data_IF_422569883017
#
_entry.id   IF_422569883017
#
_cell.length_a   1.000
_cell.length_b   1.000
_cell.length_c   1.000
_cell.angle_alpha   90.00
_cell.angle_beta   90.00
_cell.angle_gamma   90.00
#
_symmetry.space_group_name_H-M   'P 1'
#
loop_
_entity.id
_entity.type
_entity.pdbx_description
1 polymer ?
#
# COMPACT_ATOMS: atom_id res chain seq x y z
N UNK A 1 -62.60 30.38 -91.24
CA UNK A 1 -64.43 30.85 -90.88
C UNK A 1 -64.79 30.23 -89.98
N UNK A 2 -64.68 30.88 -89.05
CA UNK A 2 -65.78 31.08 -87.42
C UNK A 2 -65.22 31.79 -86.53
N UNK A 3 -66.03 32.78 -85.39
CA UNK A 3 -65.58 33.77 -84.98
C UNK A 3 -65.24 34.07 -83.75
N UNK A 4 -64.32 34.58 -83.19
CA UNK A 4 -64.14 35.03 -81.99
C UNK A 4 -65.21 35.43 -80.92
N UNK A 5 -65.51 34.47 -79.27
CA UNK A 5 -66.43 33.87 -78.56
C UNK A 5 -65.89 35.07 -77.70
N UNK A 6 -66.82 36.40 -77.40
CA UNK A 6 -66.43 37.33 -76.42
C UNK A 6 -67.12 37.16 -75.46
N UNK A 7 -66.18 36.34 -74.31
CA UNK A 7 -67.29 36.63 -72.81
C UNK A 7 -66.43 37.83 -71.97
N UNK A 8 -67.02 38.64 -71.32
CA UNK A 8 -66.25 39.47 -70.75
C UNK A 8 -66.00 39.19 -69.00
N UNK A 9 -65.11 40.04 -69.23
CA UNK A 9 -64.62 39.58 -67.60
C UNK A 9 -65.55 40.29 -66.66
N UNK A 10 -65.33 39.39 -65.45
CA UNK A 10 -65.70 39.57 -63.65
C UNK A 10 -65.85 40.87 -63.12
N UNK A 11 -66.96 41.11 -62.57
CA UNK A 11 -66.36 42.49 -61.82
C UNK A 11 -65.54 42.99 -60.65
N UNK A 12 -64.51 43.50 -61.22
CA UNK A 12 -63.36 43.79 -59.45
C UNK A 12 -64.13 43.72 -58.59
N UNK A 13 -64.05 43.40 -57.48
CA UNK A 13 -64.27 42.98 -56.13
C UNK A 13 -63.37 44.32 -55.52
N UNK A 14 -64.84 44.92 -54.74
CA UNK A 14 -63.88 46.45 -53.83
C UNK A 14 -62.61 45.88 -52.88
N UNK A 15 -61.33 46.62 -53.30
CA UNK A 15 -60.51 46.08 -51.72
C UNK A 15 -60.97 46.86 -50.61
N UNK A 16 -60.20 45.40 -49.33
CA UNK A 16 -60.84 46.07 -48.43
C UNK A 16 -59.95 46.81 -47.94
N UNK A 17 -60.93 47.48 -46.77
CA UNK A 17 -60.59 48.70 -46.04
C UNK A 17 -58.35 48.43 -45.50
N UNK A 18 -57.91 49.18 -45.19
CA UNK A 18 -56.55 48.89 -43.90
C UNK A 18 -56.89 48.47 -43.16
N UNK A 19 -56.26 47.53 -42.78
CA UNK A 19 -56.84 47.34 -41.23
C UNK A 19 -55.58 47.50 -40.57
N UNK A 20 -56.10 48.47 -39.35
CA UNK A 20 -55.34 49.18 -38.69
C UNK A 20 -54.24 48.24 -37.55
N UNK A 21 -52.88 48.37 -37.47
CA UNK A 21 -52.67 46.97 -36.58
C UNK A 21 -52.67 47.24 -35.42
N UNK A 22 -52.89 45.86 -34.66
CA UNK A 22 -53.27 45.87 -33.33
C UNK A 22 -52.15 46.60 -32.15
N UNK A 23 -52.84 47.74 -31.34
CA UNK A 23 -51.68 48.46 -30.19
C UNK A 23 -50.87 47.04 -29.93
N UNK A 24 -49.81 47.60 -30.37
CA UNK A 24 -48.66 46.75 -29.29
C UNK A 24 -48.50 46.98 -27.94
N UNK A 25 -49.07 45.69 -27.66
CA UNK A 25 -49.22 45.97 -25.71
C UNK A 25 -48.15 45.66 -25.65
N UNK A 26 -46.93 45.90 -25.29
CA UNK A 26 -45.34 45.95 -24.82
C UNK A 26 -45.72 45.26 -23.64
N UNK A 27 -45.48 43.78 -22.84
CA UNK A 27 -45.17 43.60 -21.81
C UNK A 27 -44.56 44.32 -20.96
N UNK A 28 -45.52 44.85 -20.52
CA UNK A 28 -44.80 45.88 -19.10
C UNK A 28 -43.83 44.65 -17.99
N UNK A 29 -44.57 43.86 -18.26
CA UNK A 29 -43.67 42.07 -17.50
C UNK A 29 -42.04 41.64 -17.62
N UNK A 30 -42.00 42.31 -19.00
CA UNK A 30 -40.86 41.18 -19.38
C UNK A 30 -39.41 42.26 -19.21
N UNK A 31 -39.38 43.25 -18.80
CA UNK A 31 -38.09 43.86 -17.97
C UNK A 31 -38.21 43.34 -16.67
N UNK A 32 -39.07 42.93 -15.74
CA UNK A 32 -38.93 42.92 -14.27
C UNK A 32 -38.83 41.26 -14.29
N UNK A 33 -38.95 40.40 -15.08
CA UNK A 33 -39.08 38.91 -15.47
C UNK A 33 -37.57 38.34 -15.98
N UNK A 34 -36.59 39.36 -17.20
CA UNK A 34 -35.55 39.21 -17.56
C UNK A 34 -34.54 39.73 -16.53
N UNK A 35 -34.82 40.69 -15.52
CA UNK A 35 -34.53 41.15 -14.54
C UNK A 35 -34.17 39.98 -13.06
N UNK A 36 -35.24 39.42 -12.79
CA UNK A 36 -35.20 38.13 -11.71
C UNK A 36 -34.05 36.96 -12.45
N UNK A 37 -34.66 37.06 -13.54
CA UNK A 37 -33.54 35.74 -14.17
C UNK A 37 -32.18 36.19 -14.31
N UNK A 38 -31.86 37.10 -14.68
CA UNK A 38 -30.48 37.41 -14.14
C UNK A 38 -30.00 37.79 -12.81
N UNK A 39 -31.00 38.00 -12.08
CA UNK A 39 -30.38 38.09 -10.82
C UNK A 39 -30.20 36.65 -10.24
N UNK A 40 -31.13 35.69 -10.81
CA UNK A 40 -31.61 34.43 -10.11
C UNK A 40 -30.27 33.56 -10.77
N UNK A 41 -29.57 34.07 -11.89
CA UNK A 41 -28.27 33.51 -12.33
C UNK A 41 -27.28 33.98 -11.46
N UNK A 42 -27.31 35.24 -10.98
CA UNK A 42 -25.84 35.70 -10.26
C UNK A 42 -26.14 35.23 -8.81
N UNK A 43 -27.41 35.06 -8.18
CA UNK A 43 -27.07 33.97 -6.79
C UNK A 43 -27.33 32.67 -7.05
N UNK A 44 -27.30 31.89 -8.06
CA UNK A 44 -26.71 30.07 -8.60
C UNK A 44 -25.48 30.88 -8.61
N UNK A 45 -24.89 31.29 -9.53
CA UNK A 45 -23.35 31.11 -9.82
C UNK A 45 -22.82 31.66 -9.22
N UNK A 46 -23.45 32.30 -7.60
CA UNK A 46 -22.66 32.59 -6.07
C UNK A 46 -22.83 32.01 -5.55
N UNK A 47 -23.98 30.64 -5.75
CA UNK A 47 -23.99 29.88 -4.82
C UNK A 47 -23.05 28.56 -5.29
N UNK A 48 -23.15 28.68 -6.45
CA UNK A 48 -21.70 27.49 -7.34
C UNK A 48 -20.43 27.92 -7.08
N UNK A 49 -19.81 28.76 -7.18
CA UNK A 49 -18.91 29.56 -6.29
C UNK A 49 -18.74 29.04 -4.91
N UNK A 50 -19.46 29.53 -4.23
CA UNK A 50 -19.39 29.22 -3.11
C UNK A 50 -19.43 27.74 -2.51
N UNK A 51 -20.13 27.34 -3.13
CA UNK A 51 -19.89 25.69 -3.03
C UNK A 51 -18.40 25.58 -3.42
N UNK A 52 -18.00 25.41 -4.70
CA UNK A 52 -16.95 25.18 -5.21
C UNK A 52 -15.55 25.54 -4.48
N UNK A 53 -15.94 26.83 -3.68
CA UNK A 53 -15.25 27.18 -2.70
C UNK A 53 -14.91 26.69 -1.44
N UNK A 54 -16.26 25.94 -0.72
CA UNK A 54 -16.05 25.16 -0.18
C UNK A 54 -15.29 23.77 0.05
N UNK A 55 -15.96 22.96 -1.07
CA UNK A 55 -15.30 21.72 -1.80
C UNK A 55 -13.68 22.25 -1.99
N UNK A 56 -13.21 23.05 -2.95
CA UNK A 56 -11.34 23.09 -2.63
C UNK A 56 -11.13 23.53 -1.17
N UNK A 57 -11.66 24.56 -0.24
CA UNK A 57 -11.07 24.89 0.98
C UNK A 57 -11.09 23.17 1.66
N UNK A 58 -11.96 22.75 1.29
CA UNK A 58 -11.84 21.06 2.05
C UNK A 58 -10.15 20.14 2.12
N UNK A 59 -10.30 20.72 0.05
CA UNK A 59 -9.14 20.01 -0.39
C UNK A 59 -7.62 20.80 -0.16
N UNK A 60 -8.04 21.91 0.14
CA UNK A 60 -6.66 23.06 0.36
C UNK A 60 -6.81 23.04 1.99
N UNK A 61 -7.39 22.82 2.52
CA UNK A 61 -7.14 21.88 3.79
C UNK A 61 -5.35 21.45 4.22
N UNK A 62 -4.16 21.68 4.60
CA UNK A 62 -3.06 21.04 4.83
C UNK A 62 -3.26 19.64 5.32
N UNK A 63 -2.91 18.65 4.38
CA UNK A 63 -3.11 17.33 4.47
C UNK A 63 -2.61 17.27 6.49
N UNK A 64 -3.74 16.51 6.96
CA UNK A 64 -3.43 16.02 8.46
C UNK A 64 -1.54 15.75 8.41
N UNK A 65 -1.09 16.17 8.71
CA UNK A 65 0.71 15.48 8.67
C UNK A 65 0.48 15.01 9.80
N UNK A 66 -0.17 14.59 10.89
CA UNK A 66 -0.06 13.73 12.28
C UNK A 66 -0.94 13.00 11.92
N UNK A 67 -0.54 12.04 12.96
CA UNK A 67 -0.93 10.32 13.11
C UNK A 67 -2.32 10.50 13.92
N UNK A 68 -3.35 10.27 13.62
CA UNK A 68 -4.61 10.28 14.63
C UNK A 68 -4.43 8.87 15.14
N UNK A 69 -4.85 8.87 16.81
CA UNK A 69 -5.00 7.85 17.87
C UNK A 69 -6.25 7.45 17.10
N UNK A 70 -6.86 6.21 17.24
CA UNK A 70 -7.87 5.86 16.75
C UNK A 70 -8.40 4.42 17.68
N UNK A 71 -9.37 4.14 18.58
CA UNK A 71 -9.72 3.24 19.73
C UNK A 71 -10.33 2.21 19.19
N UNK A 72 -9.41 0.77 19.10
CA UNK A 72 -9.99 -0.41 18.06
C UNK A 72 -10.92 -0.95 19.35
N UNK A 73 -10.73 -0.67 20.42
CA UNK A 73 -11.36 -1.59 21.73
C UNK A 73 -11.40 -0.38 23.08
N UNK A 74 -12.52 0.14 23.86
CA UNK A 74 -12.60 0.77 25.01
C UNK A 74 -11.97 -0.27 25.45
N UNK A 75 -11.35 0.30 26.87
CA UNK A 75 -10.53 -0.10 28.04
C UNK A 75 -10.47 1.11 29.14
N UNK A 76 -9.66 0.60 30.32
CA UNK A 76 -8.95 1.53 30.84
C UNK A 76 -8.27 2.24 29.91
N UNK A 77 -8.57 3.55 30.13
CA UNK A 77 -7.35 4.70 29.80
C UNK A 77 -6.11 4.54 30.16
N UNK A 78 -6.03 4.43 31.14
CA UNK A 78 -4.22 4.59 31.89
C UNK A 78 -3.58 3.17 31.37
N UNK A 79 -4.08 1.77 31.03
CA UNK A 79 -3.74 0.70 30.53
C UNK A 79 -4.02 0.41 29.13
N UNK A 80 -2.85 0.70 28.25
CA UNK A 80 -3.20 0.78 26.79
C UNK A 80 -2.31 -0.43 25.87
N UNK A 81 -2.81 -0.70 25.15
CA UNK A 81 -2.05 -1.30 24.39
C UNK A 81 -1.93 -1.05 22.51
N UNK A 82 -0.80 -0.86 21.69
CA UNK A 82 -0.91 -0.18 21.00
C UNK A 82 -1.33 -1.58 19.91
N UNK A 83 -1.93 -1.21 18.69
CA UNK A 83 -1.73 -2.55 17.64
C UNK A 83 -1.23 -1.63 16.41
N UNK A 84 -0.02 -2.02 15.85
CA UNK A 84 0.40 -1.73 14.69
C UNK A 84 0.26 -2.98 13.61
N UNK A 85 -0.10 -2.31 12.29
CA UNK A 85 -0.68 -3.42 11.23
C UNK A 85 0.77 -3.68 10.46
N UNK A 86 1.72 -4.47 10.07
CA UNK A 86 2.06 -4.97 8.81
C UNK A 86 1.87 -6.09 7.81
N UNK A 87 1.00 -4.80 7.02
CA UNK A 87 -0.33 -5.51 5.63
C UNK A 87 0.13 -5.04 4.94
N UNK A 88 0.38 -6.30 3.71
CA UNK A 88 1.17 -6.13 2.29
C UNK A 88 2.35 -6.49 2.30
N UNK A 89 2.96 -6.29 1.21
CA UNK A 89 4.39 -6.07 0.63
C UNK A 89 4.74 -5.23 1.41
N UNK A 90 6.43 -5.35 1.94
CA UNK A 90 7.05 -4.93 2.94
C UNK A 90 7.88 -3.61 2.39
N UNK A 91 7.60 -2.32 1.54
CA UNK A 91 8.45 -1.98 1.33
C UNK A 91 9.08 -0.42 1.61
N UNK A 92 9.97 0.21 1.66
CA UNK A 92 10.19 1.70 2.15
C UNK A 92 9.93 3.02 1.07
N UNK A 93 9.64 2.80 -0.18
CA UNK A 93 9.52 3.39 -1.37
C UNK A 93 8.19 3.79 -1.65
N UNK A 94 7.50 4.62 -2.00
CA UNK A 94 6.17 5.48 -2.44
C UNK A 94 5.43 6.14 -1.20
N UNK A 95 3.99 6.09 -2.00
CA UNK A 95 2.80 6.53 -1.23
C UNK A 95 2.88 6.09 0.02
N UNK A 96 3.48 4.51 0.35
CA UNK A 96 2.77 3.89 1.40
C UNK A 96 4.54 3.26 2.38
N UNK A 97 5.22 3.93 2.81
CA UNK A 97 6.40 3.86 3.08
C UNK A 97 6.17 3.10 4.46
N UNK A 98 6.47 2.05 4.16
CA UNK A 98 5.85 1.41 5.52
C UNK A 98 6.90 1.32 6.88
N UNK A 99 7.82 1.70 6.49
CA UNK A 99 9.31 1.47 7.47
C UNK A 99 8.80 2.98 8.07
N UNK A 100 8.68 3.96 7.36
CA UNK A 100 8.75 5.42 8.41
C UNK A 100 7.35 5.22 8.83
N UNK A 101 6.30 4.57 8.41
CA UNK A 101 5.11 4.99 9.33
C UNK A 101 4.98 3.94 10.86
N UNK A 102 5.91 2.47 10.57
CA UNK A 102 5.85 1.36 11.40
C UNK A 102 7.16 2.47 12.54
N UNK A 103 8.32 2.69 11.66
CA UNK A 103 8.99 3.72 12.84
C UNK A 103 8.68 4.77 13.68
N UNK A 104 7.38 5.39 13.28
CA UNK A 104 6.26 6.84 13.25
C UNK A 104 5.38 6.32 14.86
N UNK A 105 4.95 5.33 14.44
CA UNK A 105 3.76 4.65 15.34
C UNK A 105 4.67 3.97 16.38
N UNK A 106 5.70 3.61 16.54
CA UNK A 106 6.22 2.96 17.63
C UNK A 106 6.79 4.10 18.58
N UNK A 107 7.31 5.05 18.04
CA UNK A 107 8.06 6.37 18.63
C UNK A 107 6.54 6.87 19.21
N UNK A 108 5.33 7.07 18.89
CA UNK A 108 4.22 7.63 18.96
C UNK A 108 3.95 6.85 20.48
N UNK A 109 3.78 5.31 20.14
CA UNK A 109 3.84 4.09 21.63
C UNK A 109 4.61 4.40 22.70
N UNK A 110 6.02 4.53 22.36
CA UNK A 110 7.55 4.92 23.32
C UNK A 110 6.93 5.83 23.95
N UNK A 111 6.16 7.52 23.11
CA UNK A 111 6.24 8.36 23.95
C UNK A 111 4.56 8.53 24.91
N UNK A 112 4.15 7.78 25.02
CA UNK A 112 2.88 7.60 25.84
C UNK A 112 3.09 6.72 26.87
N UNK A 113 3.18 6.78 28.05
CA UNK A 113 3.61 6.09 29.41
C UNK A 113 2.44 5.08 29.42
N UNK A 114 0.91 5.25 28.91
CA UNK A 114 0.08 4.02 29.11
C UNK A 114 0.36 3.17 28.57
N UNK A 115 0.74 3.33 27.18
CA UNK A 115 0.86 2.16 26.29
C UNK A 115 2.42 1.04 27.08
N UNK A 116 1.71 0.12 27.36
CA UNK A 116 1.95 -1.13 28.07
C UNK A 116 2.71 -2.38 27.14
N UNK A 117 2.39 -2.04 26.09
CA UNK A 117 3.22 -3.10 24.98
C UNK A 117 2.46 -2.56 23.86
N UNK A 118 2.78 -3.25 22.77
CA UNK A 118 2.66 -3.44 21.59
C UNK A 118 2.00 -4.76 20.95
N UNK A 119 1.28 -4.97 20.07
CA UNK A 119 0.94 -5.83 19.30
C UNK A 119 1.13 -5.58 17.82
N UNK A 120 1.89 -6.41 16.89
CA UNK A 120 2.47 -6.48 15.41
C UNK A 120 1.55 -7.26 15.03
N UNK A 121 0.65 -6.62 13.87
CA UNK A 121 -0.16 -7.61 13.47
C UNK A 121 -0.18 -7.92 11.89
N UNK A 122 0.37 -8.91 11.50
CA UNK A 122 1.41 -9.03 10.90
C UNK A 122 0.36 -9.81 9.87
N UNK A 123 0.21 -9.38 8.12
CA UNK A 123 -0.48 -10.24 7.10
C UNK A 123 0.52 -9.95 6.08
N UNK A 124 1.60 -10.58 5.63
CA UNK A 124 2.37 -9.94 4.82
C UNK A 124 3.29 -10.84 4.21
N UNK A 125 3.55 -10.72 2.76
CA UNK A 125 4.45 -12.33 2.08
C UNK A 125 5.30 -11.67 2.10
N UNK A 126 6.00 -11.00 2.73
CA UNK A 126 7.43 -10.50 2.86
C UNK A 126 7.74 -8.97 2.14
N UNK A 127 8.90 -9.04 1.30
CA UNK A 127 9.01 -7.59 0.69
C UNK A 127 10.79 -7.08 0.48
N UNK A 128 10.93 -6.15 0.67
CA UNK A 128 12.60 -5.39 0.59
C UNK A 128 13.17 -5.97 1.53
N UNK A 129 14.60 -6.67 1.79
CA UNK A 129 15.50 -7.10 2.39
C UNK A 129 15.78 -5.37 3.44
N UNK A 130 16.05 -4.55 2.92
CA UNK A 130 16.47 -3.60 3.89
C UNK A 130 14.99 -2.62 4.81
N UNK A 131 14.24 -2.60 4.38
CA UNK A 131 12.80 -2.37 4.82
C UNK A 131 12.63 -3.60 6.00
N UNK A 132 12.68 -4.74 5.41
CA UNK A 132 12.25 -5.63 6.98
C UNK A 132 12.80 -5.76 7.73
N UNK A 133 14.67 -5.14 7.43
CA UNK A 133 15.46 -5.19 8.63
C UNK A 133 15.86 -3.88 9.38
N UNK A 134 15.19 -2.91 8.95
CA UNK A 134 14.74 -1.48 9.58
C UNK A 134 13.15 -1.76 10.74
N UNK A 135 12.64 -2.36 10.08
CA UNK A 135 11.50 -2.29 10.82
C UNK A 135 11.95 -3.50 11.93
N UNK A 136 12.22 -4.71 11.46
CA UNK A 136 12.82 -5.50 12.61
C UNK A 136 13.75 -5.15 13.83
N UNK A 137 14.31 -4.01 13.22
CA UNK A 137 15.91 -3.06 14.20
C UNK A 137 14.86 -2.30 14.96
N UNK A 138 13.77 -1.33 14.60
CA UNK A 138 13.25 -0.19 14.90
C UNK A 138 12.14 -1.23 16.09
N UNK A 139 11.63 -2.40 15.80
CA UNK A 139 11.27 -2.97 16.85
C UNK A 139 11.97 -3.97 18.50
N UNK A 140 12.95 -4.30 18.08
CA UNK A 140 14.09 -4.50 19.08
C UNK A 140 14.74 -2.95 20.05
N UNK A 141 14.88 -2.11 19.28
CA UNK A 141 15.16 -0.77 20.15
C UNK A 141 13.71 -0.43 20.59
N UNK A 142 12.52 -0.31 20.60
CA UNK A 142 11.43 -0.60 20.93
C UNK A 142 11.14 -1.21 22.45
N UNK A 143 11.71 -2.52 22.28
CA UNK A 143 11.23 -3.51 23.42
C UNK A 143 12.74 -3.01 24.45
N UNK A 144 13.44 -2.67 24.07
CA UNK A 144 14.46 -2.61 25.03
C UNK A 144 14.13 -1.43 26.38
N UNK A 145 13.54 -0.49 25.73
CA UNK A 145 13.40 0.93 26.52
C UNK A 145 12.03 0.92 27.09
N UNK A 146 10.71 0.20 26.33
CA UNK A 146 9.68 0.43 26.04
C UNK A 146 8.54 -0.51 26.48
N UNK A 147 9.07 -1.84 26.27
CA UNK A 147 8.10 -2.83 27.02
C UNK A 147 7.77 -3.86 25.47
N UNK A 148 7.05 -5.24 25.71
CA UNK A 148 7.01 -5.86 24.74
C UNK A 148 6.37 -5.99 23.31
N UNK A 149 6.99 -6.11 22.38
CA UNK A 149 5.89 -6.56 21.07
C UNK A 149 5.82 -8.04 21.00
N UNK A 150 4.47 -7.92 20.76
CA UNK A 150 3.62 -9.62 20.83
C UNK A 150 3.50 -9.47 19.16
N UNK A 151 3.80 -10.36 18.41
CA UNK A 151 3.55 -10.64 17.18
C UNK A 151 2.16 -11.52 16.88
N UNK A 152 1.21 -11.15 16.26
CA UNK A 152 0.07 -12.06 15.76
C UNK A 152 0.03 -12.08 14.61
N UNK A 153 0.43 -13.34 13.70
CA UNK A 153 0.05 -13.48 12.26
C UNK A 153 -1.07 -13.73 12.55
N UNK A 154 -1.58 -12.87 10.76
CA UNK A 154 -2.91 -13.23 10.30
C UNK A 154 -2.72 -14.46 9.27
N UNK A 155 -3.12 -13.91 8.00
CA UNK A 155 -3.36 -15.04 7.09
C UNK A 155 -2.09 -15.35 6.49
N UNK A 156 -1.04 -14.80 6.30
CA UNK A 156 -0.01 -14.71 5.76
C UNK A 156 1.16 -14.16 6.52
N UNK A 157 2.32 -14.53 7.16
CA UNK A 157 3.81 -13.95 7.73
C UNK A 157 4.74 -14.57 7.00
N UNK A 158 4.97 -14.43 5.98
CA UNK A 158 5.90 -15.09 5.32
C UNK A 158 7.20 -14.24 5.24
N UNK A 159 8.25 -14.82 4.61
CA UNK A 159 9.52 -14.53 4.62
C UNK A 159 10.02 -12.88 5.25
N UNK A 160 9.68 -11.62 4.46
CA UNK A 160 10.35 -10.18 5.38
C UNK A 160 9.79 -10.43 6.11
N UNK A 161 7.72 -10.97 6.05
CA UNK A 161 6.89 -10.84 7.36
C UNK A 161 7.06 -11.87 8.38
N UNK A 162 7.96 -13.16 8.05
CA UNK A 162 8.45 -13.72 9.28
C UNK A 162 9.89 -13.43 10.22
N UNK A 163 10.33 -12.38 9.01
CA UNK A 163 11.74 -11.76 9.40
C UNK A 163 11.52 -10.56 10.47
N UNK A 164 10.77 -10.02 10.23
CA UNK A 164 10.04 -8.76 11.36
C UNK A 164 9.65 -9.09 12.38
N UNK A 165 8.86 -10.56 12.64
CA UNK A 165 8.05 -11.40 13.40
C UNK A 165 8.73 -12.24 14.05
N UNK A 166 10.17 -12.25 14.12
CA UNK A 166 11.56 -12.90 14.60
C UNK A 166 11.87 -11.92 16.08
N UNK A 167 12.13 -11.27 15.71
CA UNK A 167 12.35 -10.07 16.69
C UNK A 167 11.61 -9.80 17.95
N UNK A 168 10.10 -10.38 17.64
CA UNK A 168 9.29 -10.01 18.77
C UNK A 168 9.56 -11.03 20.06
N UNK A 169 9.21 -10.27 21.38
CA UNK A 169 8.91 -11.20 22.17
C UNK A 169 8.34 -12.50 22.00
N UNK A 170 6.91 -12.19 21.74
CA UNK A 170 6.31 -13.52 21.70
C UNK A 170 5.31 -13.79 20.26
N UNK A 171 5.04 -14.86 19.87
CA UNK A 171 4.84 -14.83 18.08
C UNK A 171 3.76 -15.97 18.65
N UNK A 172 2.35 -14.97 17.90
CA UNK A 172 1.16 -16.20 17.38
C UNK A 172 1.03 -16.50 16.24
N UNK A 173 0.56 -17.18 15.59
CA UNK A 173 -0.13 -17.67 14.58
C UNK A 173 -1.22 -18.56 14.49
N UNK A 174 -2.03 -19.00 13.74
CA UNK A 174 -3.31 -19.42 13.34
C UNK A 174 -2.58 -21.11 12.96
N UNK A 175 -2.91 -21.88 13.33
CA UNK A 175 -2.20 -23.08 12.52
C UNK A 175 -1.99 -23.46 11.36
N UNK A 176 -3.12 -22.24 10.48
CA UNK A 176 -3.08 -22.61 9.23
C UNK A 176 -2.25 -21.83 8.66
N UNK A 177 -1.88 -20.43 9.22
CA UNK A 177 -1.16 -19.40 9.07
C UNK A 177 -0.38 -19.99 7.60
N UNK A 178 0.29 -19.34 6.66
CA UNK A 178 1.00 -19.41 5.52
C UNK A 178 2.37 -18.82 6.25
N UNK A 179 3.41 -19.03 6.71
CA UNK A 179 4.64 -18.78 7.41
C UNK A 179 6.03 -18.91 6.94
N UNK A 180 7.45 -19.12 7.77
CA UNK A 180 8.52 -19.56 7.33
C UNK A 180 9.00 -18.76 5.96
N UNK A 181 9.07 -19.02 4.57
CA UNK A 181 9.70 -18.95 3.79
C UNK A 181 10.73 -17.89 4.24
N UNK A 182 11.79 -18.86 5.18
CA UNK A 182 13.44 -18.56 5.26
C UNK A 182 14.40 -18.31 4.25
N UNK A 183 14.30 -17.11 3.41
CA UNK A 183 15.38 -17.44 2.00
C UNK A 183 15.19 -15.94 1.58
N UNK A 184 16.19 -16.08 0.65
CA UNK A 184 16.67 -14.53 -0.28
C UNK A 184 16.08 -15.18 -1.69
N UNK A 185 15.85 -14.26 -2.55
CA UNK A 185 15.72 -14.02 -4.27
C UNK A 185 15.92 -13.01 -4.75
N UNK A 186 16.78 -12.96 -5.65
CA UNK A 186 16.71 -12.06 -6.34
C UNK A 186 16.44 -12.34 -8.05
N UNK A 187 15.59 -11.96 -8.55
CA UNK A 187 15.34 -11.98 -10.11
C UNK A 187 15.64 -10.88 -11.10
N UNK A 188 16.19 -11.48 -12.33
CA UNK A 188 16.27 -10.53 -12.91
C UNK A 188 15.86 -11.06 -14.73
N UNK A 189 14.93 -10.27 -15.43
CA UNK A 189 14.28 -10.92 -16.59
C UNK A 189 15.25 -10.35 -17.27
N UNK A 190 15.77 -11.34 -18.40
CA UNK A 190 16.53 -11.27 -19.65
C UNK A 190 15.56 -10.83 -21.10
N UNK A 191 15.61 -9.61 -21.81
CA UNK A 191 15.51 -9.20 -22.60
C UNK A 191 16.23 -9.30 -24.16
N UNK A 192 17.51 -9.93 -24.16
CA UNK A 192 18.00 -9.76 -25.24
C UNK A 192 17.62 -9.96 -26.12
N UNK A 193 16.90 -11.41 -26.35
CA UNK A 193 16.40 -12.34 -27.06
C UNK A 193 14.98 -11.58 -28.43
N UNK A 194 14.83 -10.39 -26.94
CA UNK A 194 13.52 -10.13 -27.38
C UNK A 194 13.63 -9.17 -28.42
N UNK A 195 14.85 -8.21 -27.70
CA UNK A 195 15.26 -6.69 -28.83
C UNK A 195 16.13 -7.33 -29.86
N UNK A 196 16.56 -8.32 -30.24
CA UNK A 196 16.99 -9.17 -31.15
C UNK A 196 16.15 -9.39 -32.20
N UNK A 197 14.86 -9.92 -32.06
CA UNK A 197 13.82 -10.07 -32.95
C UNK A 197 13.13 -8.59 -33.04
N UNK A 198 12.72 -7.61 -32.15
CA UNK A 198 12.47 -6.23 -33.27
C UNK A 198 13.65 -5.77 -33.63
N UNK A 199 14.63 -5.95 -34.02
CA UNK A 199 15.48 -5.25 -34.61
C UNK A 199 16.20 -4.13 -33.31
N UNK A 200 16.21 -3.96 -32.33
CA UNK A 200 16.98 -3.26 -31.21
C UNK A 200 18.45 -3.82 -30.53
N UNK A 201 19.22 -2.84 -31.02
CA UNK A 201 20.83 -3.29 -29.75
C UNK A 201 21.03 -2.23 -29.40
N UNK A 202 21.14 -2.42 -28.08
CA UNK A 202 21.41 -1.85 -26.85
C UNK A 202 23.13 -1.94 -27.35
N UNK A 203 23.58 -0.67 -27.32
CA UNK A 203 24.98 -0.44 -27.20
C UNK A 203 25.41 0.34 -25.31
N UNK A 204 26.10 -0.59 -25.01
CA UNK A 204 26.63 -0.25 -23.08
C UNK A 204 28.30 0.30 -23.65
N UNK A 205 28.25 1.06 -22.99
CA UNK A 205 29.86 1.98 -22.51
C UNK A 205 30.22 1.71 -21.13
N UNK A 206 30.99 0.98 -20.55
CA UNK A 206 31.00 0.25 -19.20
C UNK A 206 32.49 1.27 -18.50
N UNK A 207 32.83 1.69 -17.24
CA UNK A 207 34.08 1.88 -17.10
C UNK A 207 34.80 0.65 -15.79
N UNK A 208 34.23 -0.81 -16.16
CA UNK A 208 34.53 -1.94 -15.91
C UNK A 208 34.02 -2.95 -15.80
N UNK A 209 34.25 -4.38 -15.86
CA UNK A 209 33.64 -5.99 -16.36
C UNK A 209 32.44 -5.66 -16.05
N UNK A 210 32.22 -5.55 -14.41
CA UNK A 210 31.24 -6.00 -13.60
C UNK A 210 29.98 -5.03 -13.68
N UNK A 211 30.17 -3.70 -14.36
CA UNK A 211 29.33 -2.30 -13.96
C UNK A 211 27.89 -2.59 -14.94
N UNK A 212 27.74 -4.09 -15.66
CA UNK A 212 26.52 -4.07 -16.09
C UNK A 212 26.22 -5.47 -15.87
N UNK A 213 26.62 -6.37 -15.10
CA UNK A 213 26.36 -7.91 -14.57
C UNK A 213 24.96 -8.25 -14.35
N UNK A 214 24.10 -7.34 -14.05
CA UNK A 214 22.69 -7.92 -14.06
C UNK A 214 22.06 -7.11 -15.01
N UNK A 215 22.10 -6.56 -16.37
CA UNK A 215 22.00 -5.80 -17.54
C UNK A 215 20.92 -6.61 -18.04
N UNK A 216 19.29 -6.28 -18.24
CA UNK A 216 18.49 -7.60 -18.79
C UNK A 216 18.50 -7.11 -20.17
N UNK A 217 19.51 -6.11 -20.53
CA UNK A 217 19.92 -6.42 -22.50
C UNK A 217 21.41 -7.17 -22.75
N UNK A 218 22.09 -7.58 -21.91
CA UNK A 218 22.92 -8.76 -22.46
C UNK A 218 22.71 -9.75 -22.63
N UNK A 219 23.32 -10.52 -23.83
CA UNK A 219 23.01 -12.18 -24.31
C UNK A 219 23.07 -12.59 -22.70
N UNK A 220 22.31 -13.84 -22.64
CA UNK A 220 23.09 -14.30 -21.38
C UNK A 220 24.38 -14.84 -21.16
N UNK A 221 24.87 -15.38 -22.70
CA UNK A 221 26.29 -16.16 -21.90
C UNK A 221 27.00 -14.81 -21.78
N UNK A 222 26.73 -13.70 -22.01
CA UNK A 222 27.70 -12.58 -21.48
C UNK A 222 27.74 -12.52 -19.96
N UNK A 223 27.02 -13.11 -19.23
CA UNK A 223 27.20 -13.27 -17.68
C UNK A 223 28.27 -14.24 -17.42
N UNK A 224 29.19 -13.87 -16.73
CA UNK A 224 30.41 -15.14 -16.75
C UNK A 224 30.29 -15.64 -15.43
N UNK A 225 31.24 -16.57 -14.73
CA UNK A 225 31.04 -16.98 -14.13
C UNK A 225 31.35 -16.66 -12.63
N UNK A 226 32.38 -15.68 -12.46
CA UNK A 226 32.79 -14.61 -11.51
C UNK A 226 31.61 -13.78 -11.22
N UNK A 227 31.03 -13.50 -12.61
CA UNK A 227 29.48 -12.29 -11.76
C UNK A 227 28.59 -13.13 -11.38
N UNK A 228 28.34 -14.68 -11.86
CA UNK A 228 27.09 -15.17 -10.99
C UNK A 228 27.90 -15.30 -9.74
N UNK A 229 28.97 -16.22 -9.40
CA UNK A 229 29.75 -16.44 -7.66
C UNK A 229 29.33 -14.89 -6.98
N UNK A 230 29.89 -13.68 -7.57
CA UNK A 230 29.63 -12.50 -6.68
C UNK A 230 27.72 -12.20 -6.07
N UNK A 231 26.80 -12.27 -7.64
CA UNK A 231 25.80 -12.27 -7.11
C UNK A 231 25.05 -13.33 -5.94
N UNK A 232 25.68 -14.54 -5.92
CA UNK A 232 25.29 -15.94 -5.03
C UNK A 232 25.84 -15.66 -3.98
N UNK A 233 27.15 -15.11 -3.62
CA UNK A 233 27.42 -14.27 -2.61
C UNK A 233 26.92 -13.39 -1.35
N UNK A 234 26.61 -12.72 -2.15
CA UNK A 234 25.55 -11.71 -1.75
C UNK A 234 24.04 -12.22 -1.43
N UNK A 235 23.45 -12.97 -2.18
CA UNK A 235 22.28 -14.03 -2.08
C UNK A 235 22.48 -14.40 -0.25
N UNK A 236 23.86 -14.96 -0.28
CA UNK A 236 24.64 -15.92 0.65
C UNK A 236 24.46 -14.82 2.16
N UNK A 237 25.30 -13.87 1.97
CA UNK A 237 25.51 -12.86 2.71
C UNK A 237 23.72 -12.69 3.25
N UNK A 238 23.14 -12.38 2.38
CA UNK A 238 21.87 -11.86 3.36
C UNK A 238 21.49 -12.91 4.02
N UNK A 239 21.12 -14.54 3.76
CA UNK A 239 20.71 -15.17 4.15
C UNK A 239 21.13 -15.87 4.86
N UNK A 240 22.22 -15.91 5.17
CA UNK A 240 22.62 -15.79 6.94
C UNK A 240 22.63 -14.53 7.99
N UNK A 241 21.92 -13.12 7.41
CA UNK A 241 21.40 -11.99 8.20
C UNK A 241 20.43 -12.67 8.89
N UNK A 242 19.55 -12.79 7.66
CA UNK A 242 18.00 -13.55 7.99
C UNK A 242 18.21 -14.67 9.10
N UNK A 243 18.79 -15.76 8.57
CA UNK A 243 19.55 -16.92 9.83
C UNK A 243 19.64 -15.90 11.04
N UNK A 244 20.42 -15.33 11.39
CA UNK A 244 20.97 -14.83 12.64
C UNK A 244 20.02 -13.65 13.15
N UNK A 245 19.07 -13.06 12.44
CA UNK A 245 17.71 -12.58 12.85
C UNK A 245 16.92 -13.25 13.96
N UNK A 246 16.56 -14.78 12.96
CA UNK A 246 15.81 -15.93 13.98
C UNK A 246 16.35 -16.23 15.09
N UNK A 247 17.62 -16.76 14.79
CA UNK A 247 18.43 -17.00 15.76
C UNK A 247 18.53 -16.43 16.98
N UNK A 248 18.54 -15.18 17.15
CA UNK A 248 18.58 -13.91 18.41
C UNK A 248 17.25 -13.65 18.47
N UNK A 249 16.50 -13.69 17.91
CA UNK A 249 15.21 -13.16 17.98
C UNK A 249 14.22 -14.76 18.80
N UNK A 250 14.91 -15.98 18.67
CA UNK A 250 14.43 -17.01 19.25
C UNK A 250 15.50 -17.23 19.89
N UNK A 251 16.45 -17.26 20.41
CA UNK A 251 16.79 -17.47 21.15
C UNK A 251 16.90 -17.58 22.57
N UNK A 252 16.41 -18.65 23.81
CA UNK A 252 16.11 -18.43 24.79
C UNK A 252 17.29 -17.96 26.16
N UNK A 253 18.25 -17.70 25.56
CA UNK A 253 19.41 -17.18 27.00
C UNK A 253 19.04 -15.37 26.60
N UNK A 254 19.25 -14.99 25.51
CA UNK A 254 19.00 -13.34 25.17
C UNK A 254 17.75 -12.82 26.05
N UNK A 255 16.51 -13.42 25.67
CA UNK A 255 15.16 -12.12 25.83
C UNK A 255 14.25 -12.51 26.13
N UNK A 256 14.35 -14.07 26.08
CA UNK A 256 13.04 -15.00 26.33
C UNK A 256 12.75 -15.66 27.52
N UNK A 257 12.76 -15.22 28.50
CA UNK A 257 12.04 -15.45 30.20
C UNK A 257 11.05 -16.39 30.19
N UNK A 258 9.51 -16.22 29.51
CA UNK A 258 8.42 -16.77 29.75
C UNK A 258 8.64 -18.34 29.44
N UNK A 259 8.28 -18.54 30.69
CA UNK A 259 8.23 -20.39 30.87
C UNK A 259 7.52 -20.88 29.62
N UNK A 260 6.62 -20.11 29.14
CA UNK A 260 5.68 -20.69 27.82
C UNK A 260 6.29 -20.26 26.12
N UNK A 261 7.40 -19.81 26.20
CA UNK A 261 7.83 -19.38 24.96
C UNK A 261 8.63 -20.75 24.37
N UNK A 262 8.05 -20.97 23.19
CA UNK A 262 8.85 -22.34 22.18
C UNK A 262 10.61 -22.20 22.04
N UNK A 263 11.09 -23.02 22.15
CA UNK A 263 12.95 -22.97 21.48
C UNK A 263 12.73 -23.40 20.30
N UNK A 264 13.51 -23.38 19.72
CA UNK A 264 13.85 -23.75 18.52
C UNK A 264 14.27 -25.04 18.38
N UNK A 265 13.94 -25.96 17.68
CA UNK A 265 14.64 -27.37 17.35
C UNK A 265 16.07 -27.51 17.25
N UNK A 266 16.75 -28.46 17.47
CA UNK A 266 18.04 -28.09 16.88
C UNK A 266 18.38 -28.33 15.55
N UNK A 267 17.42 -28.71 14.41
CA UNK A 267 17.35 -28.54 13.45
C UNK A 267 16.85 -27.93 12.38
N UNK A 268 15.82 -26.99 13.23
CA UNK A 268 15.13 -25.74 12.86
C UNK A 268 15.59 -25.05 11.06
N UNK A 269 17.32 -24.91 11.31
CA UNK A 269 17.61 -24.77 9.90
C UNK A 269 16.98 -25.55 8.40
N UNK A 270 16.88 -27.05 8.42
CA UNK A 270 16.55 -27.53 7.51
C UNK A 270 15.34 -27.36 7.07
N UNK A 271 14.59 -26.60 7.97
CA UNK A 271 13.44 -25.70 7.33
C UNK A 271 13.62 -24.22 7.00
N UNK A 272 14.56 -23.38 7.18
CA UNK A 272 15.33 -22.19 6.52
C UNK A 272 15.77 -22.35 5.28
N UNK A 273 14.84 -23.34 4.31
CA UNK A 273 15.35 -23.20 2.61
C UNK A 273 14.97 -22.63 1.93
N UNK A 274 13.94 -22.18 2.61
CA UNK A 274 12.93 -20.81 1.66
C UNK A 274 10.93 -20.77 1.54
N UNK A 275 11.25 -22.69 2.23
CA UNK A 275 10.24 -23.30 1.73
C UNK A 275 8.94 -22.60 2.81
N UNK A 276 7.78 -22.72 2.55
CA UNK A 276 6.67 -22.20 3.36
C UNK A 276 6.23 -23.45 4.70
N UNK A 277 5.97 -22.55 5.54
CA UNK A 277 5.57 -23.66 6.65
C UNK A 277 4.21 -22.98 6.76
N UNK A 278 3.31 -23.92 7.26
CA UNK A 278 1.81 -23.83 8.20
C UNK A 278 2.48 -23.42 9.56
N UNK A 279 1.35 -22.35 10.16
CA UNK A 279 1.52 -21.62 12.06
C UNK A 279 1.56 -23.11 12.51
N UNK A 280 0.83 -24.48 12.24
CA UNK A 280 1.45 -25.62 12.89
C UNK A 280 2.54 -26.02 12.84
N UNK A 281 3.04 -26.57 11.72
CA UNK A 281 4.77 -26.64 11.26
C UNK A 281 5.87 -25.66 12.00
N UNK A 282 5.56 -24.67 12.39
CA UNK A 282 6.61 -23.34 12.53
C UNK A 282 6.06 -23.51 14.05
N UNK A 283 5.23 -23.59 14.39
CA UNK A 283 5.19 -23.86 15.62
C UNK A 283 6.01 -25.21 16.27
N UNK A 284 5.71 -26.27 16.12
CA UNK A 284 6.51 -27.43 15.88
C UNK A 284 7.70 -27.60 16.25
N UNK A 285 8.48 -26.65 14.95
CA UNK A 285 10.13 -26.06 14.83
C UNK A 285 10.05 -24.76 15.91
N UNK A 286 9.83 -24.69 16.93
CA UNK A 286 10.22 -23.46 17.35
C UNK A 286 10.07 -21.83 16.90
N UNK A 287 9.59 -22.11 15.75
CA UNK A 287 9.66 -20.13 14.74
C UNK A 287 8.30 -19.56 15.52
N UNK A 288 7.33 -20.47 16.30
CA UNK A 288 6.05 -19.80 16.43
C UNK A 288 5.82 -20.67 17.88
N UNK A 289 5.74 -19.30 18.67
CA UNK A 289 5.62 -19.60 20.53
C UNK A 289 4.22 -20.12 20.57
N UNK A 290 3.67 -19.72 19.91
CA UNK A 290 1.52 -20.29 20.13
C UNK A 290 0.84 -20.07 19.34
N UNK A 291 0.21 -21.46 18.95
CA UNK A 291 -1.28 -21.21 18.54
C UNK A 291 -2.51 -20.80 18.79
N UNK A 292 -2.58 -19.26 18.13
CA UNK A 292 -3.98 -18.55 18.51
C UNK A 292 -3.93 -17.71 17.22
N UNK A 293 -5.02 -16.59 17.63
CA UNK A 293 -5.80 -15.94 16.82
C UNK A 293 -5.33 -14.68 17.57
N UNK A 294 -5.89 -13.12 16.86
CA UNK A 294 -5.68 -11.84 17.67
C UNK A 294 -6.12 -11.67 18.83
N UNK A 295 -7.03 -12.06 19.27
CA UNK A 295 -7.87 -12.03 20.75
C UNK A 295 -6.87 -13.04 21.69
N UNK A 296 -6.39 -13.97 21.30
CA UNK A 296 -5.22 -15.04 22.06
C UNK A 296 -4.43 -14.17 22.28
N UNK A 297 -3.50 -13.41 20.95
CA UNK A 297 -2.54 -12.51 21.65
C UNK A 297 -2.72 -11.25 22.42
N UNK A 298 -4.12 -10.83 22.07
CA UNK A 298 -4.40 -9.57 23.38
C UNK A 298 -4.26 -9.80 24.60
N UNK A 299 -4.97 -11.19 24.82
CA UNK A 299 -5.35 -11.57 25.96
C UNK A 299 -3.97 -12.04 27.00
N UNK A 300 -3.09 -12.61 26.20
CA UNK A 300 -1.78 -12.37 26.53
C UNK A 300 -0.81 -11.89 27.06
N UNK A 301 -1.05 -10.55 25.76
CA UNK A 301 -0.30 -9.32 26.44
C UNK A 301 -1.12 -8.65 27.28
N UNK A 302 -2.08 -8.40 27.63
CA UNK A 302 -2.78 -8.25 28.67
C UNK A 302 -2.49 -8.19 29.78
N UNK A 303 -2.43 -9.55 30.05
CA UNK A 303 -1.54 -10.60 31.17
C UNK A 303 -0.01 -10.11 31.46
N UNK A 304 0.52 -10.31 30.37
CA UNK A 304 2.01 -10.29 30.53
C UNK A 304 2.52 -9.19 30.88
N UNK A 305 1.74 -7.58 30.58
CA UNK A 305 1.85 -6.35 31.03
C UNK A 305 1.45 -6.15 32.44
N UNK A 306 0.67 -7.45 33.19
CA UNK A 306 0.27 -6.90 34.45
C UNK A 306 -1.44 -6.53 34.39
N UNK A 307 -2.56 -6.29 33.35
CA UNK A 307 -3.35 -5.90 32.56
C UNK A 307 -4.34 -7.18 33.28
N UNK A 308 -5.81 -7.17 33.65
CA UNK A 308 -6.44 -7.85 33.79
C UNK A 308 -7.33 -8.39 32.36
N UNK A 309 -7.55 -9.16 31.88
CA UNK A 309 -8.36 -9.72 30.63
C UNK A 309 -9.38 -9.00 30.38
N UNK A 310 -9.09 -8.23 28.88
CA UNK A 310 -10.57 -7.47 28.80
C UNK A 310 -10.36 -6.10 29.34
N UNK A 311 -9.83 -5.65 29.92
CA UNK A 311 -9.01 -3.77 30.53
C UNK A 311 -8.52 -3.17 29.94
N UNK A 312 -7.73 -3.94 28.95
CA UNK A 312 -6.80 -2.82 28.42
C UNK A 312 -7.95 -1.91 26.80
N UNK A 313 -7.47 -0.63 27.03
CA UNK A 313 -7.48 0.00 25.79
C UNK A 313 -6.56 -0.34 24.47
N UNK A 314 -7.78 -0.62 23.43
CA UNK A 314 -6.48 -1.13 22.63
C UNK A 314 -6.61 0.30 21.21
N UNK A 315 -5.34 0.97 21.30
CA UNK A 315 -5.34 2.25 20.32
C UNK A 315 -4.41 1.66 18.99
N UNK A 316 -5.11 2.45 18.30
CA UNK A 316 -3.98 2.24 16.97
C UNK A 316 -3.96 4.11 16.30
N UNK A 317 -2.42 4.13 15.77
CA UNK A 317 -1.99 5.15 14.67
C UNK A 317 -2.19 5.09 13.58
N UNK A 318 -3.09 5.74 13.23
CA UNK A 318 -3.46 5.64 11.91
C UNK A 318 -2.77 6.62 10.79
N UNK A 319 -1.84 6.48 9.94
CA UNK A 319 -1.49 7.94 9.48
C UNK A 319 -2.22 8.39 8.45
N UNK A 320 -2.51 9.94 8.39
CA UNK A 320 -3.18 11.05 7.59
C UNK A 320 -3.26 10.05 5.96
N UNK A 321 -4.97 10.18 5.59
CA UNK A 321 -5.09 9.63 4.48
C UNK A 321 -4.18 10.83 3.71
N UNK A 322 -3.22 11.15 2.85
CA UNK A 322 -2.64 11.71 1.73
C UNK A 322 -3.54 11.85 0.47
N UNK A 323 -4.85 12.19 0.91
CA UNK A 323 -5.55 12.99 -0.69
C UNK A 323 -4.88 13.55 -1.56
N UNK A 324 -4.14 14.49 -1.12
CA UNK A 324 -3.12 15.52 -1.78
C UNK A 324 -2.38 14.62 -2.87
N UNK A 325 -1.59 13.56 -2.50
CA UNK A 325 -0.91 12.81 -2.97
C UNK A 325 -1.80 11.69 -3.92
N UNK A 326 -2.74 11.18 -3.77
CA UNK A 326 -3.73 10.83 -4.71
C UNK A 326 -4.19 11.54 -5.50
N UNK A 327 -4.36 12.53 -5.56
CA UNK A 327 -4.94 13.70 -6.68
C UNK A 327 -3.86 13.82 -6.92
N UNK A 328 -2.33 14.02 -6.68
CA UNK A 328 -1.09 14.38 -7.42
C UNK A 328 -1.06 13.11 -8.06
N UNK A 329 -0.76 12.08 -7.44
CA UNK A 329 -1.16 10.72 -8.93
C UNK A 329 -1.78 10.76 -10.14
N UNK A 330 -3.53 11.09 -9.59
CA UNK A 330 -4.21 11.41 -10.44
C UNK A 330 -3.85 12.36 -11.45
N UNK A 331 -3.60 13.18 -10.93
CA UNK A 331 -3.38 14.74 -12.20
C UNK A 331 -1.72 14.36 -12.81
N UNK A 332 -1.35 13.57 -12.34
CA UNK A 332 0.21 13.42 -13.49
C UNK A 332 0.10 12.23 -14.41
N UNK A 333 -1.20 11.31 -13.98
CA UNK A 333 -1.61 10.71 -15.53
C UNK A 333 -2.17 11.51 -16.80
N UNK A 334 -3.05 13.01 -16.44
CA UNK A 334 -3.08 13.43 -17.72
C UNK A 334 -1.96 14.28 -18.09
N UNK A 335 -0.42 14.38 -17.71
CA UNK A 335 0.09 15.17 -18.25
C UNK A 335 1.87 14.55 -18.69
N UNK A 336 1.27 12.78 -18.92
CA UNK A 336 2.34 12.69 -19.08
C UNK A 336 2.44 13.01 -20.74
N UNK A 337 3.47 12.95 -21.55
CA UNK A 337 3.87 13.32 -22.96
C UNK A 337 3.12 11.86 -23.61
N UNK A 338 2.80 12.00 -24.56
CA UNK A 338 1.97 10.89 -25.39
C UNK A 338 3.74 10.12 -25.73
N UNK A 339 4.00 9.29 -25.26
CA UNK A 339 5.08 8.52 -25.20
C UNK A 339 4.34 6.99 -24.86
N UNK A 340 4.25 6.45 -25.80
CA UNK A 340 3.59 5.32 -25.74
C UNK A 340 3.73 4.31 -24.92
N UNK A 341 3.49 4.25 -23.93
CA UNK A 341 3.25 3.36 -22.67
C UNK A 341 2.35 2.49 -23.19
N UNK A 342 3.14 1.33 -23.29
CA UNK A 342 2.12 -0.32 -23.71
C UNK A 342 1.97 -0.58 -22.18
N UNK A 343 1.10 -0.31 -21.63
CA UNK A 343 0.90 -0.85 -20.42
C UNK A 343 -0.31 -2.32 -20.52
N UNK A 344 1.04 -3.19 -20.24
CA UNK A 344 -0.22 -4.49 -20.43
C UNK A 344 -0.28 -4.81 -18.88
N UNK A 345 -2.07 -4.36 -18.55
CA UNK A 345 -2.84 -4.79 -17.63
C UNK A 345 -3.02 -6.06 -17.45
N UNK A 346 -2.25 -7.38 -17.10
CA UNK A 346 -2.36 -8.35 -16.72
C UNK A 346 -3.79 -9.06 -15.74
N UNK A 347 -3.93 -7.71 -15.64
CA UNK A 347 -5.29 -8.40 -14.32
C UNK A 347 -4.91 -8.35 -13.25
N UNK A 348 -3.66 -9.02 -12.65
CA UNK A 348 -2.92 -8.99 -11.93
C UNK A 348 -2.18 -8.35 -10.25
N UNK A 349 -2.58 -7.94 -9.57
CA UNK A 349 -1.79 -6.95 -8.26
C UNK A 349 -0.51 -7.28 -8.33
N UNK A 350 0.22 -7.99 -9.38
CA UNK A 350 1.53 -8.88 -8.98
C UNK A 350 2.59 -7.11 -8.47
N UNK A 351 3.52 -7.33 -7.19
CA UNK A 351 4.26 -6.42 -6.79
C UNK A 351 4.95 -5.99 -7.86
N UNK A 352 5.60 -4.47 -8.21
CA UNK A 352 6.46 -3.96 -8.89
C UNK A 352 7.74 -4.14 -8.30
N UNK A 353 8.63 -5.78 -8.26
CA UNK A 353 9.79 -5.52 -8.30
C UNK A 353 10.55 -5.23 -9.28
N UNK A 354 11.33 -4.86 -8.33
CA UNK A 354 12.67 -3.56 -8.81
C UNK A 354 13.89 -4.59 -9.68
N UNK A 355 14.47 -4.69 -10.84
CA UNK A 355 15.45 -5.22 -10.96
C UNK A 355 16.81 -4.92 -10.10
N UNK A 356 17.39 -6.12 -9.61
CA UNK A 356 18.48 -5.99 -8.76
C UNK A 356 18.66 -5.07 -7.47
N UNK A 357 17.06 -5.59 -7.15
CA UNK A 357 16.92 -5.03 -5.03
C UNK A 357 16.59 -6.70 -4.78
N UNK A 358 17.12 -7.32 -3.97
CA UNK A 358 16.87 -8.06 -3.19
C UNK A 358 15.71 -8.07 -2.39
N UNK A 359 14.74 -9.43 -1.81
CA UNK A 359 13.20 -8.55 -1.72
C UNK A 359 13.68 -10.68 -0.77
N UNK A 360 12.60 -10.28 0.34
CA UNK A 360 12.33 -11.03 1.03
C UNK A 360 10.66 -11.67 0.79
N UNK A 361 10.22 -12.29 -0.22
CA UNK A 361 9.15 -12.42 -0.68
C UNK A 361 9.07 -14.15 -0.90
N UNK A 362 7.72 -14.68 -0.29
CA UNK A 362 7.03 -15.99 -0.55
C UNK A 362 7.29 -16.25 -1.97
N UNK A 363 8.32 -17.60 -2.72
CA UNK A 363 8.09 -17.63 -4.41
C UNK A 363 6.38 -18.40 -4.66
N UNK A 364 5.48 -18.68 -3.88
CA UNK A 364 3.96 -18.44 -3.92
C UNK A 364 2.89 -17.06 -5.15
N UNK A 365 4.23 -16.32 -4.88
CA UNK A 365 3.40 -15.41 -5.60
C UNK A 365 3.68 -15.00 -7.05
N UNK A 366 4.26 -16.13 -7.59
CA UNK A 366 4.50 -15.58 -8.98
C UNK A 366 4.19 -16.93 -9.48
N UNK A 367 3.48 -17.63 -8.90
CA UNK A 367 2.80 -19.35 -9.85
C UNK A 367 1.50 -19.03 -10.22
N UNK A 368 1.53 -18.23 -10.89
CA UNK A 368 -0.10 -18.44 -11.92
C UNK A 368 0.66 -17.41 -13.26
#
# INVERSE_FOLDING_TARGET
MSEPDDRGAPPLLPNPAPQTPPPAGGSRYVLPIVFLFIAGLFIFGGWIVSAFNQFTSGMTAPARTEFTEVTLRSGDPENRIAIIDVTGIITSIGPSDMVATIKKQLKLAASDKRVKGVILRIDSPGGEVMASDEIARAIREFEADNGPVIASMGGMAASGGYYVAAPCRYIFANELTITGSIGVIMQSINLHGLLDKVGVKPVTFKSGPNKDMLSSLNPPEATTTEQKEIMQRFIDDTYDAFVKVVEEGRDKKGNRTEKDARALIEEWQDYADGRILTGKEAHQHGLVDQLGNFDDAVKFTEKFVGIEPGKARLIKHEAPLDFGGLLRFLGQAEKAPAGTTVQVDLGMDLPRLRPGVPYYLSSHLYAE
#
